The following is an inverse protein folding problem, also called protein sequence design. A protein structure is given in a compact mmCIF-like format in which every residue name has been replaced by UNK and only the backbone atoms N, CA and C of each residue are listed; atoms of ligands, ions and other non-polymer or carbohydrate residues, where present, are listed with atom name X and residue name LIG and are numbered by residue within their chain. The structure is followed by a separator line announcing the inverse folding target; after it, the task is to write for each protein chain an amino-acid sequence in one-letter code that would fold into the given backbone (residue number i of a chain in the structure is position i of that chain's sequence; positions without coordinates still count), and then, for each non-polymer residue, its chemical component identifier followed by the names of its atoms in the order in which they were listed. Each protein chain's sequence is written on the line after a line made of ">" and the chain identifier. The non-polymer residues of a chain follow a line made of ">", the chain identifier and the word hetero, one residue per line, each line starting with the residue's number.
data_IF_744434819082
#
_entry.id   IF_744434819082
#
_cell.length_a   1.000
_cell.length_b   1.000
_cell.length_c   1.000
_cell.angle_alpha   90.00
_cell.angle_beta   90.00
_cell.angle_gamma   90.00
#
_symmetry.space_group_name_H-M   'P 1'
#
loop_
_entity.id
_entity.type
_entity.pdbx_description
1 polymer ?
#
# COMPACT_ATOMS: atom_id res chain seq x y z
N UNK A 1 0.88 -62.56 8.42
CA UNK A 1 1.65 -61.57 9.06
C UNK A 1 1.58 -60.04 8.53
N UNK A 2 0.82 -59.36 8.27
CA UNK A 2 0.70 -57.87 8.33
C UNK A 2 1.63 -57.07 8.74
N UNK A 3 2.42 -56.37 8.27
CA UNK A 3 3.20 -55.03 8.72
C UNK A 3 2.45 -53.89 9.49
N UNK A 4 3.00 -53.74 10.42
CA UNK A 4 2.41 -52.32 10.53
C UNK A 4 2.90 -51.64 10.09
N UNK A 5 1.19 -50.77 9.42
CA UNK A 5 1.32 -49.31 8.31
C UNK A 5 2.10 -48.38 9.75
N UNK A 6 3.20 -47.96 9.51
CA UNK A 6 3.86 -46.98 10.45
C UNK A 6 3.09 -45.39 9.92
N UNK A 7 2.74 -44.85 11.20
CA UNK A 7 1.64 -43.64 11.07
C UNK A 7 2.49 -42.22 10.53
N UNK A 8 1.88 -42.02 8.85
CA UNK A 8 2.50 -40.72 8.10
C UNK A 8 2.73 -39.17 9.69
N UNK A 9 3.64 -39.58 9.53
CA UNK A 9 4.15 -38.11 10.24
C UNK A 9 4.60 -37.25 9.63
N UNK A 10 3.53 -35.98 9.20
CA UNK A 10 3.91 -34.64 8.06
C UNK A 10 5.22 -34.45 8.44
N UNK A 11 5.94 -33.72 7.70
CA UNK A 11 7.54 -33.51 7.89
C UNK A 11 7.07 -31.80 8.66
N UNK A 12 8.22 -31.47 9.66
CA UNK A 12 7.87 -30.42 10.56
C UNK A 12 7.78 -28.88 9.44
N UNK A 13 7.08 -28.04 9.62
CA UNK A 13 6.84 -26.65 8.86
C UNK A 13 7.99 -26.24 8.57
N UNK A 14 8.67 -25.63 7.30
CA UNK A 14 9.89 -25.13 7.40
C UNK A 14 10.41 -24.04 8.63
N UNK A 15 11.29 -23.82 8.89
CA UNK A 15 11.98 -22.61 9.95
C UNK A 15 11.41 -21.33 9.21
N UNK A 16 10.96 -20.21 10.20
CA UNK A 16 10.58 -18.81 9.97
C UNK A 16 12.01 -18.61 9.32
N UNK A 17 11.48 -17.89 8.03
CA UNK A 17 12.24 -16.90 7.17
C UNK A 17 13.38 -16.09 8.19
N UNK A 18 14.10 -16.12 8.41
CA UNK A 18 15.91 -15.47 9.11
C UNK A 18 15.04 -14.14 8.81
N UNK A 19 15.30 -12.75 9.34
CA UNK A 19 15.68 -11.67 9.58
C UNK A 19 14.00 -10.72 9.22
N UNK A 20 13.84 -9.63 8.92
CA UNK A 20 12.44 -9.24 8.70
C UNK A 20 12.18 -8.94 7.34
N UNK A 21 12.91 -8.40 6.61
CA UNK A 21 13.01 -8.43 5.15
C UNK A 21 12.67 -9.89 4.67
N UNK A 22 13.21 -10.95 5.15
CA UNK A 22 12.67 -12.26 4.83
C UNK A 22 11.26 -12.46 5.18
N UNK A 23 10.56 -12.06 6.42
CA UNK A 23 9.42 -12.51 6.99
C UNK A 23 8.58 -11.63 6.06
N UNK A 24 8.52 -10.19 5.68
CA UNK A 24 8.07 -9.47 4.63
C UNK A 24 7.37 -10.09 3.22
N UNK A 25 8.87 -10.61 2.94
CA UNK A 25 8.86 -11.67 1.53
C UNK A 25 8.15 -12.51 1.94
N UNK A 26 7.86 -13.43 2.74
CA UNK A 26 7.19 -14.86 2.54
C UNK A 26 5.62 -14.48 3.22
N UNK A 27 5.39 -13.10 3.76
CA UNK A 27 3.52 -12.75 3.52
C UNK A 27 3.71 -11.91 2.20
N UNK A 28 4.03 -11.51 1.66
CA UNK A 28 3.66 -10.77 0.54
C UNK A 28 4.09 -11.84 -1.06
N UNK A 29 4.28 -13.18 -0.64
CA UNK A 29 4.83 -14.08 -1.58
C UNK A 29 3.62 -15.56 -1.40
N UNK A 30 3.33 -15.24 -0.45
CA UNK A 30 2.31 -16.34 -0.29
C UNK A 30 1.32 -16.69 -1.36
N UNK A 31 1.90 -17.94 -1.44
CA UNK A 31 1.37 -18.74 -2.97
C UNK A 31 -0.04 -18.70 -3.02
N UNK A 32 -0.89 -18.19 -1.83
CA UNK A 32 -2.57 -18.39 -1.67
C UNK A 32 -2.62 -16.75 -1.88
N UNK A 33 -2.22 -15.89 -2.38
CA UNK A 33 -2.65 -14.72 -2.70
C UNK A 33 -2.12 -14.12 -3.76
N UNK A 34 -3.25 -13.83 -4.76
CA UNK A 34 -3.31 -13.43 -5.74
C UNK A 34 -2.59 -12.02 -6.13
N UNK A 35 -1.33 -12.25 -7.35
CA UNK A 35 -0.67 -10.60 -7.95
C UNK A 35 -1.95 -9.64 -7.78
N UNK A 36 -3.09 -9.84 -8.30
CA UNK A 36 -3.73 -8.83 -8.92
C UNK A 36 -4.73 -8.39 -6.88
N UNK A 37 -4.34 -9.28 -5.99
CA UNK A 37 -4.97 -8.85 -4.66
C UNK A 37 -4.04 -8.28 -3.97
N UNK A 38 -3.03 -8.44 -4.07
CA UNK A 38 -1.62 -7.92 -3.55
C UNK A 38 -1.79 -6.33 -3.93
N UNK A 39 -2.04 -6.06 -5.41
CA UNK A 39 -2.13 -4.55 -6.28
C UNK A 39 -3.54 -3.83 -5.54
N UNK A 40 -4.40 -4.82 -5.79
CA UNK A 40 -5.47 -4.16 -5.49
C UNK A 40 -5.53 -3.59 -3.89
N UNK A 41 -4.95 -4.47 -2.61
CA UNK A 41 -4.72 -3.65 -1.64
C UNK A 41 -4.06 -2.48 -1.67
N UNK A 42 -2.99 -2.48 -2.02
CA UNK A 42 -1.73 -1.53 -2.31
C UNK A 42 -2.32 -0.27 -2.78
N UNK A 43 -3.04 -0.06 -3.98
CA UNK A 43 -3.81 0.98 -4.65
C UNK A 43 -4.75 1.64 -3.77
N UNK A 44 -5.85 0.50 -2.84
CA UNK A 44 -6.54 1.26 -2.07
C UNK A 44 -5.87 1.85 -0.76
N UNK A 45 -4.74 1.13 -0.43
CA UNK A 45 -4.13 2.43 0.68
C UNK A 45 -3.23 3.51 0.34
N UNK A 46 -2.80 3.26 -0.82
CA UNK A 46 -2.12 4.08 -1.55
C UNK A 46 -2.99 5.14 -1.59
N UNK A 47 -4.35 5.04 -2.47
CA UNK A 47 -5.00 6.27 -2.82
C UNK A 47 -5.70 6.78 -1.65
N UNK A 48 -5.91 6.35 -0.58
CA UNK A 48 -6.00 6.49 0.71
C UNK A 48 -4.94 8.09 1.06
N UNK A 49 -3.67 7.31 1.05
CA UNK A 49 -2.49 8.45 1.27
C UNK A 49 -2.81 9.58 0.77
N UNK A 50 -3.45 9.74 -0.32
CA UNK A 50 -3.37 10.80 -1.58
C UNK A 50 -4.56 11.77 -1.00
N UNK A 51 -5.88 10.78 -0.12
CA UNK A 51 -6.76 11.69 0.11
C UNK A 51 -6.69 12.92 1.09
N UNK A 52 -7.25 13.87 0.34
CA UNK A 52 -7.02 15.77 0.68
C UNK A 52 -7.99 15.63 2.01
N UNK A 53 -8.48 14.36 2.47
CA UNK A 53 -9.44 14.30 3.88
C UNK A 53 -8.53 14.37 4.91
N UNK A 54 -7.77 15.40 5.73
CA UNK A 54 -7.08 14.99 6.70
C UNK A 54 -7.47 14.51 8.15
N UNK A 55 -7.65 13.70 8.59
CA UNK A 55 -7.45 12.48 9.69
C UNK A 55 -8.97 11.72 9.60
N UNK A 56 -9.45 11.72 8.41
CA UNK A 56 -10.15 10.63 7.74
C UNK A 56 -9.69 8.94 7.02
N UNK A 57 -8.11 9.20 7.18
CA UNK A 57 -7.50 8.42 6.57
C UNK A 57 -7.75 7.01 7.29
N UNK A 58 -7.11 7.02 8.54
CA UNK A 58 -7.40 5.86 9.27
C UNK A 58 -8.98 5.07 9.29
N UNK A 59 -9.92 6.41 9.64
CA UNK A 59 -11.23 5.28 9.53
C UNK A 59 -11.74 4.64 7.95
N UNK A 60 -11.20 5.34 6.89
CA UNK A 60 -11.07 5.05 5.41
C UNK A 60 -10.45 3.87 5.58
N UNK A 61 -9.67 2.69 5.79
CA UNK A 61 -8.71 2.23 5.84
C UNK A 61 -9.43 0.97 6.35
N UNK A 62 -9.70 1.26 7.71
CA UNK A 62 -10.25 0.06 8.57
C UNK A 62 -11.94 0.05 7.94
N UNK A 63 -12.67 0.96 7.33
CA UNK A 63 -13.71 1.07 6.52
C UNK A 63 -13.57 0.11 5.39
N UNK A 64 -12.47 -0.27 4.38
CA UNK A 64 -11.87 -0.95 3.64
C UNK A 64 -11.52 -2.03 3.93
N UNK A 65 -10.28 -2.38 5.08
CA UNK A 65 -10.98 -3.50 5.74
C UNK A 65 -11.79 -4.21 5.60
N UNK A 66 -12.60 -4.00 6.46
CA UNK A 66 -13.62 -4.72 6.57
C UNK A 66 -14.88 -4.54 5.28
N UNK A 67 -14.72 -4.06 4.61
CA UNK A 67 -15.15 -4.39 3.42
C UNK A 67 -15.02 -5.05 2.56
N UNK A 68 -13.71 -4.95 1.73
CA UNK A 68 -12.64 -6.19 1.53
C UNK A 68 -11.74 -7.17 2.02
N UNK A 69 -12.88 -7.96 2.54
CA UNK A 69 -12.03 -9.00 3.41
C UNK A 69 -11.11 -9.66 2.79
N UNK A 70 -11.20 -10.37 1.60
CA UNK A 70 -10.20 -11.02 0.37
C UNK A 70 -9.03 -10.42 -0.04
N UNK A 71 -8.86 -9.11 0.85
CA UNK A 71 -7.35 -8.07 0.44
C UNK A 71 -6.72 -8.19 1.86
N UNK A 72 -5.37 -8.14 1.06
CA UNK A 72 -4.02 -8.15 2.26
C UNK A 72 -3.93 -6.79 3.20
N UNK A 73 -5.02 -6.96 4.62
CA UNK A 73 -5.10 -5.97 5.22
C UNK A 73 -3.73 -5.15 5.45
N UNK A 74 -2.85 -5.99 5.91
CA UNK A 74 -1.30 -5.26 6.32
C UNK A 74 -0.98 -4.49 5.06
N UNK A 75 -0.83 -4.78 4.12
CA UNK A 75 -0.16 -4.12 3.11
C UNK A 75 -1.38 -2.86 2.71
N UNK A 76 -2.30 -3.19 3.24
CA UNK A 76 -3.22 -1.33 2.29
C UNK A 76 -3.45 -0.51 3.80
N UNK A 77 -2.93 -1.26 4.83
CA UNK A 77 -2.56 -0.50 5.93
C UNK A 77 -1.18 0.47 6.07
N UNK A 78 0.42 -0.62 5.24
CA UNK A 78 1.04 0.20 5.38
C UNK A 78 1.33 0.89 3.91
N UNK A 79 0.30 0.64 2.95
CA UNK A 79 0.59 1.75 2.02
C UNK A 79 -0.80 3.06 2.22
N UNK A 80 -1.39 3.09 3.02
CA UNK A 80 -2.18 4.16 3.79
C UNK A 80 -1.05 5.27 4.73
N UNK A 81 -0.27 4.24 5.37
CA UNK A 81 1.26 5.04 6.34
C UNK A 81 2.02 5.55 5.50
N UNK A 82 2.21 5.23 4.23
CA UNK A 82 3.09 6.42 3.11
C UNK A 82 2.44 8.09 3.50
N UNK A 83 1.32 8.41 4.18
CA UNK A 83 0.83 9.64 4.40
C UNK A 83 1.44 9.70 5.85
N UNK A 84 2.68 10.04 6.57
CA UNK A 84 3.19 10.26 7.52
C UNK A 84 3.27 11.80 7.96
N UNK A 85 4.01 12.25 9.60
CA UNK A 85 3.94 13.45 9.22
C UNK A 85 5.58 13.72 8.55
N UNK A 86 6.34 12.97 8.57
CA UNK A 86 7.41 13.50 7.55
C UNK A 86 6.84 13.73 5.87
N UNK A 87 6.33 12.96 5.62
CA UNK A 87 6.09 13.32 4.19
C UNK A 87 4.47 13.78 3.67
N UNK A 88 3.84 14.12 4.95
CA UNK A 88 2.32 14.95 4.71
C UNK A 88 2.13 15.83 3.67
N UNK A 89 3.83 16.77 4.83
CA UNK A 89 4.61 17.84 3.83
C UNK A 89 4.70 18.08 2.00
N UNK A 90 5.58 16.96 2.01
CA UNK A 90 5.84 17.03 0.22
C UNK A 90 4.72 16.17 -0.32
N UNK A 91 3.63 15.87 0.25
CA UNK A 91 1.99 15.19 -0.33
C UNK A 91 1.13 16.73 -0.47
N UNK A 92 1.04 17.27 0.34
CA UNK A 92 0.57 17.75 0.61
C UNK A 92 0.96 19.51 -0.34
N UNK A 93 2.48 19.80 -0.27
CA UNK A 93 2.87 20.54 -1.98
C UNK A 93 2.15 20.01 -2.75
N UNK A 94 2.60 18.69 -2.98
CA UNK A 94 2.23 18.01 -4.04
C UNK A 94 1.05 18.10 -4.79
N UNK A 95 -0.21 17.80 -4.00
CA UNK A 95 -1.72 18.04 -4.55
C UNK A 95 -1.78 19.61 -4.76
N UNK A 96 -1.12 20.37 -3.51
CA UNK A 96 -1.58 21.74 -4.27
C UNK A 96 -0.83 22.21 -5.35
N UNK A 97 0.32 21.84 -5.52
CA UNK A 97 0.77 22.17 -6.78
C UNK A 97 -0.28 21.33 -8.25
N UNK A 98 -0.56 20.59 -8.12
CA UNK A 98 -1.50 19.98 -9.04
C UNK A 98 -2.57 20.83 -8.92
N UNK A 99 -3.44 20.58 -8.07
CA UNK A 99 -4.46 21.99 -7.89
C UNK A 99 -4.45 23.25 -8.39
N UNK A 100 -2.80 23.93 -8.35
CA UNK A 100 -3.05 25.32 -8.92
C UNK A 100 -2.95 25.08 -10.17
N UNK A 101 -1.76 24.25 -10.76
CA UNK A 101 -1.39 24.24 -12.45
C UNK A 101 -2.97 23.28 -12.99
N UNK A 102 -3.88 22.72 -12.63
CA UNK A 102 -5.25 22.79 -13.43
C UNK A 102 -6.31 24.36 -13.09
N UNK A 103 -5.81 25.03 -12.07
CA UNK A 103 -6.48 26.11 -12.20
C UNK A 103 -6.21 27.35 -12.75
N UNK A 104 -4.99 27.30 -13.32
CA UNK A 104 -4.44 28.12 -14.79
C UNK A 104 -3.61 29.26 -13.49
N UNK A 105 -3.49 28.91 -12.15
CA UNK A 105 -2.90 29.52 -11.10
C UNK A 105 -0.87 29.51 -10.89
N UNK A 106 -0.28 29.08 -11.69
CA UNK A 106 0.68 28.81 -11.89
C UNK A 106 1.72 30.03 -10.71
N UNK A 107 1.67 30.99 -11.34
CA UNK A 107 2.66 32.63 -10.83
C UNK A 107 1.92 32.61 -9.24
N UNK A 108 1.26 32.34 -8.57
CA UNK A 108 0.80 33.03 -7.29
C UNK A 108 1.09 31.57 -6.42
N UNK A 109 2.64 31.43 -5.90
CA UNK A 109 3.25 30.61 -5.47
C UNK A 109 2.59 30.74 -3.76
N UNK A 110 1.04 31.00 -3.47
CA UNK A 110 0.70 30.33 -2.42
C UNK A 110 1.07 29.50 -1.27
N UNK A 111 2.21 28.74 -1.91
CA UNK A 111 2.70 27.22 -0.95
C UNK A 111 4.09 28.60 -0.50
N UNK A 112 4.67 29.20 -0.97
CA UNK A 112 5.56 30.37 -0.15
C UNK A 112 5.31 30.97 1.20
N UNK A 113 3.75 31.48 1.23
CA UNK A 113 2.94 31.48 2.30
C UNK A 113 2.71 30.37 3.11
N UNK A 114 3.48 29.18 2.84
CA UNK A 114 3.05 28.64 4.46
C UNK A 114 4.26 27.85 4.65
N UNK A 115 4.36 28.33 5.94
CA UNK A 115 5.65 27.54 6.70
C UNK A 115 5.43 26.56 7.07
N UNK A 116 5.64 25.60 6.26
CA UNK A 116 6.23 24.09 6.50
C UNK A 116 6.99 24.01 7.41
N UNK A 117 7.77 24.48 7.78
CA UNK A 117 9.20 24.64 8.76
C UNK A 117 8.17 24.39 10.30
N UNK A 118 7.27 24.89 10.67
CA UNK A 118 6.06 24.92 11.89
C UNK A 118 5.63 23.62 11.57
N UNK A 119 5.42 22.73 10.79
CA UNK A 119 4.15 21.33 10.84
C UNK A 119 5.25 20.41 11.34
N UNK A 120 5.19 20.01 12.30
CA UNK A 120 5.46 19.00 13.04
C UNK A 120 4.59 18.11 13.79
N UNK A 121 5.45 17.13 14.62
CA UNK A 121 4.56 16.40 15.22
C UNK A 121 3.24 17.18 16.48
N UNK A 122 4.04 17.80 17.22
CA UNK A 122 2.82 18.90 18.08
C UNK A 122 1.66 19.70 17.05
N UNK A 123 1.89 19.54 15.46
CA UNK A 123 0.43 20.26 14.72
C UNK A 123 -0.59 18.64 14.70
N UNK A 124 0.15 17.65 15.21
CA UNK A 124 -0.84 16.19 14.91
C UNK A 124 -1.18 16.35 16.22
N UNK A 125 -0.86 16.55 17.44
CA UNK A 125 -0.95 16.09 19.01
C UNK A 125 -1.62 16.62 19.78
N UNK A 126 -1.46 18.14 19.04
CA UNK A 126 -2.44 19.12 20.03
C UNK A 126 -3.12 19.57 19.08
N UNK A 127 -4.35 20.10 19.89
CA UNK A 127 -5.83 20.70 19.42
C UNK A 127 -5.46 22.72 18.38
N UNK A 128 -4.32 23.08 19.69
CA UNK A 128 -4.08 23.97 19.31
C UNK A 128 -2.96 24.31 18.12
N UNK A 129 -2.33 23.03 17.81
CA UNK A 129 -0.86 22.64 17.02
C UNK A 129 -2.06 22.40 15.46
N UNK A 130 -3.10 21.93 15.42
CA UNK A 130 -4.41 21.18 14.82
C UNK A 130 -4.81 22.80 13.95
N UNK A 131 -5.40 23.34 14.91
CA UNK A 131 -6.06 24.91 14.44
C UNK A 131 -5.05 25.39 13.93
N UNK A 132 -3.71 25.64 14.15
CA UNK A 132 -2.61 26.52 13.55
C UNK A 132 -2.52 26.32 12.35
N UNK A 133 -2.33 24.63 12.25
CA UNK A 133 -1.98 24.09 10.63
C UNK A 133 -3.59 24.44 9.89
N UNK A 134 -4.79 24.17 10.40
CA UNK A 134 -5.42 24.42 9.58
C UNK A 134 -5.82 25.64 8.78
N UNK A 135 -5.79 27.06 10.12
CA UNK A 135 -5.84 28.26 9.68
C UNK A 135 -4.46 28.31 8.29
N UNK A 136 -3.16 27.89 8.90
CA UNK A 136 -2.55 27.98 7.70
C UNK A 136 -2.46 27.35 6.19
N UNK A 137 -3.69 26.50 6.44
CA UNK A 137 -3.73 25.73 4.86
C UNK A 137 -5.11 26.10 4.24
N UNK A 138 -5.99 27.12 5.16
CA UNK A 138 -7.07 28.00 4.62
C UNK A 138 -7.17 28.62 3.26
N UNK A 139 -5.72 29.31 2.84
CA UNK A 139 -6.13 29.95 1.63
C UNK A 139 -5.31 29.10 0.58
N UNK A 140 -5.06 28.13 0.61
CA UNK A 140 -4.15 26.34 -0.10
C UNK A 140 -5.09 25.57 -0.16
N UNK A 141 -6.35 25.63 0.91
CA UNK A 141 -6.76 24.66 0.88
C UNK A 141 -8.19 24.12 -0.45
N UNK A 142 -8.50 25.00 -1.26
CA UNK A 142 -9.15 24.65 -2.62
C UNK A 142 -8.28 24.27 -3.57
N UNK A 143 -6.94 24.72 -3.55
CA UNK A 143 -6.49 23.92 -4.70
C UNK A 143 -5.65 22.98 -3.86
N UNK A 144 -5.29 22.57 -2.74
CA UNK A 144 -5.17 21.20 -2.30
C UNK A 144 -5.94 20.11 -2.00
N UNK A 145 -7.84 20.63 -2.31
CA UNK A 145 -8.74 19.34 -2.39
C UNK A 145 -8.78 19.30 -3.37
N UNK A 146 -8.86 20.03 -4.90
CA UNK A 146 -8.92 19.64 -6.15
C UNK A 146 -7.74 18.85 -6.78
N UNK A 147 -6.24 19.35 -6.24
CA UNK A 147 -5.56 18.56 -6.47
C UNK A 147 -5.64 17.32 -5.78
N UNK A 148 -5.65 17.41 -4.57
CA UNK A 148 -5.65 15.84 -3.98
C UNK A 148 -6.66 14.99 -4.21
N UNK A 149 -7.55 15.23 -5.01
CA UNK A 149 -8.71 14.14 -5.41
C UNK A 149 -8.27 13.78 -6.83
N UNK A 150 -7.33 15.15 -7.11
CA UNK A 150 -6.75 14.66 -8.99
C UNK A 150 -5.52 13.16 -8.38
N UNK A 151 -4.91 13.56 -7.59
CA UNK A 151 -3.64 12.65 -7.12
C UNK A 151 -4.20 11.54 -6.71
N UNK A 152 -5.88 11.43 -5.84
CA UNK A 152 -6.07 10.24 -5.28
C UNK A 152 -6.65 8.79 -6.55
N UNK A 153 -6.99 9.84 -7.36
CA UNK A 153 -7.81 9.26 -8.58
C UNK A 153 -6.42 8.76 -9.84
N UNK A 154 -4.91 9.55 -9.75
CA UNK A 154 -4.10 9.00 -10.64
C UNK A 154 -3.76 7.92 -9.41
N UNK A 155 -3.47 7.66 -8.23
CA UNK A 155 -2.73 6.79 -7.67
C UNK A 155 -3.75 5.94 -7.30
N UNK A 156 -4.88 5.61 -8.08
CA UNK A 156 -5.23 4.24 -7.64
C UNK A 156 -4.98 3.50 -8.90
N UNK A 157 -4.67 3.77 -10.29
CA UNK A 157 -4.38 3.02 -11.70
C UNK A 157 -2.49 3.02 -11.06
N UNK A 158 -1.96 4.22 -10.90
CA UNK A 158 -0.37 3.96 -10.75
C UNK A 158 -0.08 3.02 -9.38
N UNK A 159 -0.57 3.12 -8.18
CA UNK A 159 -0.76 1.94 -7.51
C UNK A 159 -0.70 0.58 -7.66
N UNK A 160 -2.04 0.24 -8.61
CA UNK A 160 -2.49 -1.14 -9.30
C UNK A 160 -1.33 -1.63 -10.48
N UNK A 161 -1.20 -0.84 -11.23
CA UNK A 161 -0.07 -1.18 -11.93
C UNK A 161 1.80 -1.43 -11.52
N UNK A 162 1.98 -0.46 -10.53
CA UNK A 162 3.34 -0.44 -9.87
C UNK A 162 3.15 -1.82 -8.88
N UNK A 163 2.39 -2.18 -8.21
CA UNK A 163 2.42 -3.01 -7.25
C UNK A 163 2.34 -4.62 -8.13
N UNK A 164 1.05 -4.72 -8.99
CA UNK A 164 1.23 -5.51 -9.94
C UNK A 164 2.46 -6.27 -10.68
N UNK A 165 3.04 -5.18 -11.57
CA UNK A 165 4.21 -4.80 -11.78
C UNK A 165 5.94 -5.54 -10.85
N UNK A 166 5.24 -5.52 -9.45
CA UNK A 166 6.19 -5.42 -8.39
C UNK A 166 6.46 -6.78 -8.37
N UNK A 167 4.66 -7.39 -8.02
CA UNK A 167 4.65 -8.81 -7.48
C UNK A 167 4.98 -9.68 -8.75
N UNK A 168 5.03 -9.62 -9.82
CA UNK A 168 5.24 -10.30 -10.97
C UNK A 168 6.37 -10.29 -11.17
N UNK A 169 7.29 -9.53 -11.49
CA UNK A 169 8.69 -8.93 -10.98
C UNK A 169 9.46 -9.76 -9.85
N UNK A 170 9.03 -9.83 -8.62
CA UNK A 170 9.12 -10.98 -7.61
C UNK A 170 9.09 -12.18 -7.51
N UNK A 171 7.96 -12.77 -8.24
CA UNK A 171 7.90 -14.14 -8.41
C UNK A 171 8.70 -14.10 -9.50
N UNK A 172 8.57 -13.92 -10.56
CA UNK A 172 9.70 -14.53 -11.71
C UNK A 172 11.66 -14.64 -11.20
N UNK A 173 11.99 -14.02 -9.93
CA UNK A 173 12.91 -14.39 -9.52
C UNK A 173 13.32 -15.05 -8.41
N UNK A 174 11.77 -15.26 -7.57
CA UNK A 174 11.76 -15.99 -6.57
C UNK A 174 11.52 -17.83 -6.71
N UNK A 175 10.21 -17.52 -8.27
CA UNK A 175 10.00 -19.33 -7.84
C UNK A 175 10.32 -19.60 -9.43
N UNK A 176 10.98 -19.76 -10.37
CA UNK A 176 11.30 -20.17 -11.60
C UNK A 176 11.01 -21.56 -11.46
N UNK A 177 10.80 -22.74 -10.59
CA UNK A 177 11.08 -23.55 -10.37
C UNK A 177 9.36 -24.36 -9.99
N UNK A 178 8.20 -23.37 -10.06
CA UNK A 178 6.84 -24.02 -9.92
C UNK A 178 6.30 -24.63 -11.44
N UNK A 179 7.30 -24.16 -12.18
CA UNK A 179 6.58 -24.31 -13.48
C UNK A 179 7.13 -25.67 -14.29
N UNK A 180 7.50 -26.56 -13.16
CA UNK A 180 8.75 -27.34 -13.85
C UNK A 180 8.21 -28.96 -13.12
N UNK A 181 6.84 -28.70 -12.59
CA UNK A 181 6.73 -29.88 -11.79
C UNK A 181 5.02 -30.68 -12.02
N UNK A 182 4.38 -29.98 -12.40
CA UNK A 182 2.99 -30.74 -13.38
C UNK A 182 3.43 -31.25 -14.53
N UNK A 183 4.63 -31.56 -15.20
CA UNK A 183 4.62 -32.46 -16.57
C UNK A 183 5.43 -34.21 -15.95
N UNK A 184 5.54 -34.20 -14.49
CA UNK A 184 6.14 -35.21 -14.18
C UNK A 184 5.17 -36.30 -13.96
N UNK A 185 3.99 -35.99 -12.78
CA UNK A 185 3.54 -36.90 -12.39
C UNK A 185 2.02 -38.01 -12.95
N UNK A 186 1.86 -37.21 -14.57
CA UNK A 186 1.26 -38.36 -15.72
C UNK A 186 1.36 -39.46 -16.32
N UNK A 187 2.88 -39.31 -16.55
CA UNK A 187 3.80 -40.52 -17.05
C UNK A 187 4.25 -41.98 -16.17
N UNK A 188 3.70 -41.97 -14.75
CA UNK A 188 4.00 -42.70 -13.68
C UNK A 188 3.04 -44.05 -14.23
N UNK A 189 1.69 -43.73 -14.84
CA UNK A 189 0.42 -44.62 -14.22
C UNK A 189 -0.08 -45.52 -15.74
N UNK A 190 1.02 -45.52 -16.84
CA UNK A 190 0.98 -46.85 -18.21
C UNK A 190 2.00 -47.38 -17.83
N UNK A 191 2.89 -48.12 -16.94
CA UNK A 191 3.72 -49.11 -16.90
C UNK A 191 3.10 -49.99 -15.62
N UNK A 192 2.46 -51.22 -16.31
CA UNK A 192 2.66 -52.35 -15.79
C UNK A 192 1.21 -52.95 -15.94
#
# INVERSE_FOLDING_TARGET
>A
MTEPTEPFVPPPPPPPPRGLWNRLKAHILHPELSPEQLAWSFCLGFSIAWNPLLGLHTGMVFLFCVIFRRLHRPLMIMAMLINNPWTVVPIATASTWVGNLVRGRFTEANLAKVHWHEIGWRSFLTWDGFEAMTSMLRPILKSYLLGGTICTLLALPVGYFFMLWLTRRLRRIHWPHLHGQNHTHHDLKHGD
#
